data_IF_857192584122
#
_entry.id   IF_857192584122
#
_cell.length_a   1.000
_cell.length_b   1.000
_cell.length_c   1.000
_cell.angle_alpha   90.00
_cell.angle_beta   90.00
_cell.angle_gamma   90.00
#
_symmetry.space_group_name_H-M   'P 1'
#
loop_
_entity.id
_entity.type
_entity.pdbx_description
1 polymer ?
#
# COMPACT_ATOMS: atom_id res chain seq x y z
N UNK A 1 -49.89 -7.06 -10.29
CA UNK A 1 -48.72 -7.18 -10.12
C UNK A 1 -48.61 -7.19 -9.00
N UNK A 2 -48.01 -7.76 -8.38
CA UNK A 2 -48.92 -7.77 -6.84
C UNK A 2 -47.73 -7.24 -5.53
N UNK A 3 -47.89 -6.39 -4.95
CA UNK A 3 -47.45 -5.48 -3.86
C UNK A 3 -48.03 -6.89 -2.66
N UNK A 4 -46.68 -7.19 -2.49
CA UNK A 4 -46.82 -7.78 -0.76
C UNK A 4 -45.02 -7.52 -0.20
N UNK A 5 -44.84 -6.53 0.62
CA UNK A 5 -44.02 -6.75 1.96
C UNK A 5 -44.14 -5.59 2.63
N UNK A 6 -45.42 -5.79 3.55
CA UNK A 6 -45.88 -5.16 4.64
C UNK A 6 -46.27 -5.44 5.58
N UNK A 7 -44.91 -5.55 6.63
CA UNK A 7 -45.55 -5.65 8.50
C UNK A 7 -45.09 -6.54 8.90
N UNK A 8 -43.81 -6.77 9.70
CA UNK A 8 -44.12 -7.06 11.27
C UNK A 8 -43.54 -6.00 12.13
N UNK A 9 -43.52 -5.64 12.67
CA UNK A 9 -42.43 -4.86 14.13
C UNK A 9 -43.73 -5.48 15.02
N UNK A 10 -42.86 -5.26 16.51
CA UNK A 10 -43.34 -5.52 17.83
C UNK A 10 -42.28 -6.22 18.34
N UNK A 11 -41.25 -5.47 19.18
CA UNK A 11 -41.78 -4.70 20.59
C UNK A 11 -41.48 -5.81 21.79
N UNK A 12 -41.10 -5.65 22.96
CA UNK A 12 -40.69 -6.11 24.44
C UNK A 12 -40.06 -7.49 24.22
N UNK A 13 -39.03 -6.87 25.56
CA UNK A 13 -39.03 -5.93 26.56
C UNK A 13 -37.49 -6.46 27.53
N UNK A 14 -37.15 -6.02 28.15
CA UNK A 14 -36.21 -5.53 29.77
C UNK A 14 -35.87 -6.82 30.63
N UNK A 15 -34.79 -6.89 31.15
CA UNK A 15 -34.42 -7.11 32.66
C UNK A 15 -33.01 -8.44 32.93
N UNK A 16 -31.89 -7.27 33.88
CA UNK A 16 -31.12 -8.69 33.91
C UNK A 16 -30.13 -8.13 34.77
N UNK A 17 -31.00 -7.64 36.10
CA UNK A 17 -29.94 -6.93 37.16
C UNK A 17 -29.08 -8.22 38.11
N UNK A 18 -27.86 -8.46 38.78
CA UNK A 18 -27.46 -8.57 39.90
C UNK A 18 -26.25 -9.60 39.92
N UNK A 19 -25.37 -8.78 40.47
CA UNK A 19 -24.04 -9.30 40.97
C UNK A 19 -23.10 -10.60 40.99
N UNK A 20 -22.37 -10.98 41.98
CA UNK A 20 -22.10 -9.90 43.05
C UNK A 20 -20.60 -10.09 42.91
N UNK A 21 -19.71 -9.00 44.29
CA UNK A 21 -18.20 -8.68 44.39
C UNK A 21 -18.13 -9.97 44.95
N UNK A 22 -16.71 -10.34 44.14
CA UNK A 22 -15.99 -11.02 44.77
C UNK A 22 -14.74 -10.38 45.78
N UNK A 23 -14.86 -9.90 47.10
CA UNK A 23 -13.59 -9.77 47.65
C UNK A 23 -13.18 -10.88 48.72
N UNK A 24 -11.49 -10.78 48.73
CA UNK A 24 -10.86 -11.79 50.10
C UNK A 24 -9.39 -12.52 49.34
N UNK A 25 -8.44 -12.01 49.48
CA UNK A 25 -7.25 -12.85 50.14
C UNK A 25 -6.34 -12.15 49.96
N UNK A 26 -5.65 -11.35 51.06
CA UNK A 26 -4.64 -11.76 52.40
C UNK A 26 -3.63 -12.01 51.39
N UNK A 27 -2.35 -11.58 51.51
CA UNK A 27 -1.15 -11.61 52.11
C UNK A 27 -0.54 -13.07 52.46
N UNK A 28 0.27 -13.83 51.38
CA UNK A 28 1.58 -14.66 52.37
C UNK A 28 2.77 -14.42 52.01
N UNK A 29 3.90 -13.65 53.33
CA UNK A 29 5.05 -13.63 52.53
C UNK A 29 5.34 -15.12 52.81
N UNK A 30 5.59 -15.87 51.97
CA UNK A 30 6.58 -17.01 50.91
C UNK A 30 8.25 -16.68 51.37
N UNK A 31 8.61 -17.70 51.55
CA UNK A 31 10.31 -17.49 52.14
C UNK A 31 11.21 -17.13 51.02
N UNK A 32 12.22 -16.26 51.41
CA UNK A 32 13.65 -17.07 50.91
C UNK A 32 14.39 -16.67 49.95
N UNK A 33 15.54 -16.12 49.28
CA UNK A 33 15.49 -16.29 47.48
C UNK A 33 17.00 -17.74 47.93
N UNK A 34 16.84 -18.46 47.55
CA UNK A 34 17.67 -19.99 46.95
C UNK A 34 18.61 -19.53 46.13
N UNK A 35 19.91 -19.32 46.96
CA UNK A 35 20.92 -18.79 45.86
C UNK A 35 21.55 -20.35 45.11
N UNK A 36 20.57 -20.77 43.85
CA UNK A 36 21.61 -21.75 43.11
C UNK A 36 22.55 -21.49 42.92
N UNK A 37 23.41 -22.54 42.44
CA UNK A 37 25.01 -21.90 42.02
C UNK A 37 24.81 -21.97 40.55
N UNK A 38 25.62 -21.11 40.17
CA UNK A 38 25.59 -20.13 38.58
C UNK A 38 26.17 -21.51 37.96
N UNK A 39 25.27 -21.88 37.19
CA UNK A 39 24.88 -22.91 35.83
C UNK A 39 25.21 -21.81 34.85
N UNK A 40 26.35 -22.65 34.41
CA UNK A 40 26.93 -22.34 32.87
C UNK A 40 25.88 -21.94 31.84
N UNK A 41 24.92 -21.43 31.85
CA UNK A 41 23.79 -20.71 30.45
C UNK A 41 24.42 -20.60 30.10
N UNK A 42 23.82 -21.26 28.47
CA UNK A 42 24.31 -21.14 27.06
C UNK A 42 24.70 -19.56 27.06
N UNK A 43 26.09 -20.01 26.84
CA UNK A 43 26.93 -18.84 26.85
C UNK A 43 26.78 -17.90 25.25
N UNK A 44 26.04 -16.70 25.79
CA UNK A 44 26.11 -15.55 24.63
C UNK A 44 27.57 -15.28 24.54
N UNK A 45 28.09 -15.93 23.92
CA UNK A 45 29.84 -15.64 23.64
C UNK A 45 29.85 -14.15 23.18
N UNK A 46 30.71 -13.28 23.55
CA UNK A 46 30.69 -12.44 23.58
C UNK A 46 31.29 -12.65 22.29
N UNK A 47 30.62 -10.93 21.55
CA UNK A 47 30.78 -10.96 20.04
C UNK A 47 32.41 -10.93 19.96
N UNK A 48 32.90 -12.25 19.30
CA UNK A 48 33.87 -12.81 19.04
C UNK A 48 34.83 -12.00 18.24
N UNK A 49 35.84 -10.77 18.88
CA UNK A 49 36.98 -10.60 18.86
C UNK A 49 37.81 -11.72 17.32
N UNK A 50 37.17 -11.95 16.65
CA UNK A 50 37.55 -12.52 15.50
C UNK A 50 38.92 -11.61 14.69
N UNK A 51 40.10 -12.07 13.71
CA UNK A 51 40.33 -11.26 13.78
C UNK A 51 39.68 -10.73 12.34
N UNK A 52 40.20 -9.09 12.32
CA UNK A 52 38.77 -8.98 10.72
C UNK A 52 39.65 -9.75 9.60
N UNK A 53 38.39 -10.21 9.35
CA UNK A 53 38.32 -11.10 8.05
C UNK A 53 38.85 -9.91 6.85
N UNK A 54 40.24 -9.91 6.25
CA UNK A 54 41.25 -9.27 5.88
C UNK A 54 40.82 -8.81 4.41
N UNK A 55 40.35 -9.87 3.88
CA UNK A 55 39.25 -10.14 2.21
C UNK A 55 38.23 -10.22 2.35
N UNK A 56 37.00 -9.20 3.22
CA UNK A 56 35.72 -9.16 2.64
C UNK A 56 35.74 -8.16 1.23
N UNK A 57 35.70 -8.67 0.10
CA UNK A 57 35.68 -7.62 -1.05
C UNK A 57 34.30 -6.19 -0.75
N UNK A 58 34.91 -5.21 -1.14
CA UNK A 58 34.35 -3.80 -0.47
C UNK A 58 32.95 -4.05 -1.33
N UNK A 59 31.57 -3.04 -0.04
CA UNK A 59 30.31 -3.52 -0.25
C UNK A 59 30.04 -2.20 -1.54
N UNK A 60 29.67 -2.85 -2.66
CA UNK A 60 28.70 -1.95 -3.93
C UNK A 60 27.95 -1.27 -3.40
N UNK A 61 28.25 0.37 -3.39
CA UNK A 61 27.92 1.40 -3.12
C UNK A 61 26.16 1.42 -3.58
N UNK A 62 24.99 1.10 -2.60
CA UNK A 62 23.33 1.07 -2.80
C UNK A 62 22.92 -0.77 -3.11
N UNK A 63 24.11 -1.24 -3.35
CA UNK A 63 23.86 -2.49 -2.92
C UNK A 63 23.13 -2.86 -1.93
N UNK A 64 22.19 -3.79 -1.25
CA UNK A 64 22.20 -4.43 0.26
C UNK A 64 23.02 -5.40 0.61
N UNK A 65 23.92 -5.09 1.97
CA UNK A 65 24.61 -6.59 2.15
C UNK A 65 24.45 -7.67 2.15
N UNK A 66 25.41 -8.42 1.35
CA UNK A 66 25.03 -10.43 1.27
C UNK A 66 23.93 -11.02 1.93
N UNK A 67 24.72 -10.56 3.41
CA UNK A 67 23.81 -11.56 4.34
C UNK A 67 22.44 -11.65 4.46
N UNK A 68 21.57 -10.28 3.43
CA UNK A 68 20.35 -10.12 3.12
C UNK A 68 20.01 -10.78 1.67
N UNK A 69 20.89 -11.39 1.06
CA UNK A 69 20.72 -11.67 -0.70
C UNK A 69 19.09 -12.44 -0.55
N UNK A 70 19.12 -13.81 0.60
CA UNK A 70 18.23 -14.74 0.36
C UNK A 70 16.65 -13.80 0.50
N UNK A 71 16.68 -12.93 1.33
CA UNK A 71 15.13 -12.34 1.69
C UNK A 71 14.85 -11.38 0.59
N UNK A 72 16.08 -10.28 0.30
CA UNK A 72 15.82 -9.55 -1.36
C UNK A 72 15.41 -10.52 -2.70
N UNK A 73 16.14 -11.53 -3.04
CA UNK A 73 16.09 -12.77 -3.83
C UNK A 73 14.09 -13.38 -3.87
N UNK A 74 14.34 -13.66 -2.84
CA UNK A 74 12.85 -14.23 -2.30
C UNK A 74 11.52 -13.81 -2.38
N UNK A 75 12.13 -12.33 -1.91
CA UNK A 75 10.72 -11.24 -1.87
C UNK A 75 11.07 -10.27 -3.57
N UNK A 76 11.63 -10.20 -4.27
CA UNK A 76 11.93 -10.03 -5.73
C UNK A 76 10.87 -10.82 -6.26
N UNK A 77 11.60 -12.44 -6.11
CA UNK A 77 10.32 -13.71 -7.13
C UNK A 77 9.14 -13.42 -6.60
N UNK A 78 9.01 -13.31 -5.37
CA UNK A 78 7.29 -13.11 -5.08
C UNK A 78 6.67 -12.05 -5.22
N UNK A 79 7.23 -11.02 -5.55
CA UNK A 79 6.36 -9.86 -6.00
C UNK A 79 6.40 -10.13 -7.41
N UNK A 80 7.49 -10.46 -8.45
CA UNK A 80 7.29 -10.71 -9.81
C UNK A 80 6.57 -11.70 -10.20
N UNK A 81 6.59 -12.89 -9.13
CA UNK A 81 5.09 -13.69 -9.62
C UNK A 81 3.83 -13.68 -9.72
N UNK A 82 3.31 -12.50 -8.37
CA UNK A 82 2.14 -11.91 -8.72
C UNK A 82 2.01 -11.25 -9.57
N UNK A 83 3.16 -10.02 -9.73
CA UNK A 83 2.93 -9.26 -10.83
C UNK A 83 1.92 -10.06 -12.29
N UNK A 84 3.32 -11.62 -12.44
CA UNK A 84 2.59 -12.13 -13.64
C UNK A 84 1.45 -12.56 -13.65
N UNK A 85 0.45 -13.43 -12.32
CA UNK A 85 -0.84 -13.88 -11.85
C UNK A 85 -1.41 -12.41 -12.26
N UNK A 86 -1.37 -10.96 -11.42
CA UNK A 86 -1.93 -9.95 -12.16
C UNK A 86 -2.05 -9.35 -13.59
N UNK A 87 -0.96 -9.64 -14.25
CA UNK A 87 -1.06 -9.41 -15.77
C UNK A 87 -1.83 -10.57 -16.47
N UNK A 88 -1.79 -11.87 -16.28
CA UNK A 88 -2.78 -13.26 -16.59
C UNK A 88 -4.10 -12.70 -16.76
N UNK A 89 -4.56 -12.21 -15.68
CA UNK A 89 -5.63 -11.87 -15.24
C UNK A 89 -6.28 -10.96 -16.06
N UNK A 90 -6.01 -9.85 -16.04
CA UNK A 90 -5.70 -8.59 -17.24
C UNK A 90 -5.96 -9.24 -18.63
N UNK A 91 -4.87 -9.98 -18.74
CA UNK A 91 -5.15 -9.99 -20.81
C UNK A 91 -5.82 -11.41 -20.82
N UNK A 92 -6.25 -12.25 -19.80
CA UNK A 92 -7.60 -13.49 -20.11
C UNK A 92 -8.59 -12.27 -19.89
N UNK A 93 -8.97 -11.41 -19.28
CA UNK A 93 -10.16 -10.25 -19.20
C UNK A 93 -10.42 -9.56 -20.38
N UNK A 94 -8.52 -8.66 -21.31
CA UNK A 94 -9.16 -8.41 -22.41
C UNK A 94 -9.04 -9.21 -23.42
N UNK A 95 -9.03 -10.53 -23.85
CA UNK A 95 -9.54 -11.77 -24.80
C UNK A 95 -10.64 -11.99 -24.33
N UNK A 96 -10.96 -12.50 -22.96
CA UNK A 96 -13.06 -12.21 -22.87
C UNK A 96 -13.68 -11.60 -23.52
N UNK A 97 -13.28 -10.26 -23.09
CA UNK A 97 -14.11 -9.01 -23.81
C UNK A 97 -14.19 -8.73 -25.34
N UNK A 98 -12.61 -9.59 -25.98
CA UNK A 98 -12.66 -9.00 -27.30
C UNK A 98 -12.15 -7.57 -27.24
N UNK A 99 -11.27 -6.90 -26.28
CA UNK A 99 -10.85 -5.91 -26.58
C UNK A 99 -9.73 -5.53 -27.25
N UNK A 100 -10.01 -4.72 -28.03
CA UNK A 100 -8.95 -4.48 -29.43
C UNK A 100 -8.01 -3.89 -28.82
N UNK A 101 -6.19 -3.88 -29.00
CA UNK A 101 -5.22 -4.02 -28.56
C UNK A 101 -5.53 -2.44 -28.79
N UNK A 102 -5.70 -1.38 -29.71
CA UNK A 102 -5.50 0.00 -30.07
C UNK A 102 -6.28 0.68 -29.21
N UNK A 103 -7.44 0.11 -28.68
CA UNK A 103 -8.09 0.74 -27.27
C UNK A 103 -7.91 0.29 -26.32
N UNK A 104 -7.26 -0.94 -26.26
CA UNK A 104 -6.49 -1.39 -24.61
C UNK A 104 -5.19 0.04 -24.36
N UNK A 105 -4.05 0.02 -25.32
CA UNK A 105 -3.31 1.20 -25.37
C UNK A 105 -4.26 2.74 -25.51
N UNK A 106 -4.63 2.77 -26.30
CA UNK A 106 -5.24 4.45 -25.53
C UNK A 106 -6.26 4.06 -24.49
N UNK A 107 -6.81 3.47 -23.74
CA UNK A 107 -7.64 2.94 -22.68
C UNK A 107 -6.43 3.46 -21.75
N UNK A 108 -5.36 2.99 -21.92
CA UNK A 108 -4.20 3.11 -20.98
C UNK A 108 -3.57 4.36 -20.89
N UNK A 109 -3.57 5.22 -21.43
CA UNK A 109 -3.08 6.21 -21.85
C UNK A 109 -3.89 7.58 -21.44
N UNK A 110 -5.32 7.45 -21.60
CA UNK A 110 -6.34 8.31 -21.81
C UNK A 110 -7.31 7.74 -21.06
N UNK A 111 -7.94 8.98 -19.94
CA UNK A 111 -8.88 8.20 -19.00
C UNK A 111 -10.10 9.01 -20.21
N UNK A 112 -10.70 8.20 -20.54
CA UNK A 112 -11.78 8.83 -22.04
C UNK A 112 -13.45 8.09 -20.94
N UNK A 113 -13.40 9.10 -20.15
CA UNK A 113 -15.07 9.09 -19.24
C UNK A 113 -16.38 8.46 -19.97
N UNK A 114 -16.33 8.25 -21.27
CA UNK A 114 -17.11 8.08 -21.99
C UNK A 114 -16.77 6.53 -22.37
N UNK A 115 -16.18 5.80 -22.09
CA UNK A 115 -15.50 4.25 -22.38
C UNK A 115 -15.35 3.71 -21.06
N UNK A 116 -16.10 3.31 -20.07
CA UNK A 116 -15.59 2.25 -19.21
C UNK A 116 -14.72 1.70 -19.09
N UNK A 117 -13.17 1.08 -18.55
CA UNK A 117 -12.25 0.31 -19.01
C UNK A 117 -13.28 -1.25 -18.59
N UNK A 118 -13.29 -1.66 -19.92
CA UNK A 118 -13.56 -3.01 -19.84
C UNK A 118 -13.12 -4.42 -19.14
N UNK A 119 -11.46 -3.79 -19.22
CA UNK A 119 -10.00 -4.51 -18.54
C UNK A 119 -9.41 -3.63 -17.35
N UNK A 120 -10.14 -4.20 -16.25
CA UNK A 120 -9.15 -3.37 -14.80
C UNK A 120 -9.19 -2.09 -14.91
N UNK A 121 -8.67 -1.48 -13.69
CA UNK A 121 -8.47 -0.35 -12.75
C UNK A 121 -7.21 0.31 -13.31
N UNK A 122 -7.12 1.56 -14.04
CA UNK A 122 -6.05 2.08 -13.76
C UNK A 122 -4.99 1.51 -12.64
N UNK A 123 -5.52 1.97 -11.22
CA UNK A 123 -4.66 1.55 -10.45
C UNK A 123 -3.79 -0.14 -10.31
N UNK A 124 -4.62 -0.85 -11.11
CA UNK A 124 -4.33 -2.43 -11.22
C UNK A 124 -3.58 -2.59 -11.41
N UNK A 125 -2.76 -1.63 -13.27
CA UNK A 125 -2.25 -1.63 -14.00
C UNK A 125 -1.04 -1.06 -13.03
N UNK A 126 -0.86 0.09 -12.82
CA UNK A 126 0.16 0.80 -12.21
C UNK A 126 0.91 -0.03 -11.15
N UNK A 127 0.21 -1.00 -10.32
CA UNK A 127 0.34 -1.80 -9.19
C UNK A 127 0.93 -3.11 -9.81
N UNK A 128 0.58 -3.05 -10.66
CA UNK A 128 1.06 -4.31 -11.67
C UNK A 128 2.78 -4.16 -11.94
N UNK A 129 2.62 -3.13 -13.10
CA UNK A 129 3.81 -2.61 -13.31
C UNK A 129 5.25 -2.23 -12.14
N UNK A 130 4.57 -1.54 -10.77
CA UNK A 130 5.09 -1.47 -9.41
C UNK A 130 5.94 -2.61 -9.63
N UNK A 131 4.73 -3.76 -8.93
CA UNK A 131 5.28 -5.11 -8.70
C UNK A 131 6.55 -5.45 -9.78
N UNK A 132 6.55 -5.28 -10.86
CA UNK A 132 7.48 -6.09 -11.48
C UNK A 132 8.74 -5.09 -11.43
N UNK A 133 8.65 -3.95 -11.61
CA UNK A 133 10.17 -3.06 -11.35
C UNK A 133 10.70 -3.21 -9.94
N UNK A 134 9.90 -3.29 -8.98
CA UNK A 134 10.08 -3.12 -7.48
C UNK A 134 10.76 -4.59 -7.34
N UNK A 135 9.81 -5.83 -8.19
CA UNK A 135 10.73 -6.94 -7.66
C UNK A 135 12.24 -7.17 -8.60
N UNK A 136 11.82 -6.54 -9.92
CA UNK A 136 13.45 -6.85 -10.41
C UNK A 136 14.26 -5.85 -9.64
N UNK A 137 14.23 -5.04 -9.03
CA UNK A 137 15.20 -4.02 -8.17
C UNK A 137 15.67 -4.45 -6.64
N UNK A 138 14.28 -5.26 -6.34
CA UNK A 138 14.81 -6.23 -4.95
C UNK A 138 15.37 -7.72 -5.79
N UNK A 139 15.38 -7.81 -6.70
CA UNK A 139 16.64 -9.31 -7.48
C UNK A 139 17.78 -8.73 -7.67
N UNK A 140 18.12 -7.33 -8.19
CA UNK A 140 19.10 -7.05 -8.44
C UNK A 140 19.81 -6.21 -6.66
N UNK A 141 19.67 -6.68 -5.61
CA UNK A 141 19.25 -5.92 -4.59
C UNK A 141 19.52 -4.67 -4.49
N UNK A 142 18.72 -3.68 -4.98
CA UNK A 142 19.33 -2.39 -4.79
C UNK A 142 18.36 -1.84 -3.34
N UNK A 143 19.11 -1.22 -2.60
CA UNK A 143 18.95 -0.92 -1.28
C UNK A 143 17.42 -0.27 -0.94
N UNK A 144 16.98 0.63 -2.25
CA UNK A 144 15.86 1.29 -2.25
C UNK A 144 14.68 0.07 -2.76
N UNK A 145 14.97 -0.92 -3.23
CA UNK A 145 13.80 -1.72 -3.19
C UNK A 145 13.44 -1.89 -1.78
N UNK A 146 13.67 -2.74 -0.72
CA UNK A 146 13.38 -2.53 0.37
C UNK A 146 11.70 -1.81 0.78
N UNK A 147 12.08 -0.52 0.85
CA UNK A 147 11.03 0.55 1.08
C UNK A 147 9.55 0.26 0.39
N UNK A 148 10.57 0.26 -1.22
CA UNK A 148 8.79 0.06 -2.02
C UNK A 148 8.46 -1.20 -1.43
N UNK A 149 8.96 -2.36 -1.94
CA UNK A 149 8.77 -3.51 -1.52
C UNK A 149 7.61 -3.90 -0.45
N UNK A 150 8.47 -3.42 0.68
CA UNK A 150 7.44 -3.21 2.36
C UNK A 150 5.84 -2.43 1.55
N UNK A 151 5.89 -1.15 1.15
CA UNK A 151 4.90 -0.32 0.43
C UNK A 151 4.22 -1.10 -0.16
N UNK A 152 4.02 -1.86 -1.44
CA UNK A 152 3.62 -2.87 -2.53
C UNK A 152 3.03 -3.84 -1.41
N UNK A 153 3.63 -4.11 -0.46
CA UNK A 153 3.74 -5.73 0.26
C UNK A 153 2.48 -5.12 1.25
N UNK A 154 2.62 -4.03 1.88
CA UNK A 154 0.97 -3.50 2.84
C UNK A 154 -0.34 -3.38 1.96
N UNK A 155 0.22 -2.67 0.41
CA UNK A 155 -1.13 -2.48 0.06
C UNK A 155 -1.44 -3.75 -0.54
N UNK A 156 -1.02 -4.90 -0.81
CA UNK A 156 -1.27 -6.17 -1.43
C UNK A 156 -1.97 -6.82 -0.48
N UNK A 157 -1.67 -7.09 0.69
CA UNK A 157 -2.36 -7.22 2.17
C UNK A 157 -3.23 -6.84 2.30
N UNK A 158 -3.23 -5.35 2.33
CA UNK A 158 -4.38 -5.12 2.43
C UNK A 158 -5.60 -5.25 1.43
N UNK A 159 -5.62 -5.32 0.10
CA UNK A 159 -6.42 -6.10 -0.61
C UNK A 159 -6.68 -7.49 -0.40
N UNK A 160 -5.92 -8.95 0.28
CA UNK A 160 -6.13 -9.90 0.69
C UNK A 160 -6.62 -9.80 1.48
N UNK A 161 -6.93 -9.20 2.76
CA UNK A 161 -7.55 -9.38 4.01
C UNK A 161 -8.78 -8.53 3.74
N UNK A 162 -9.12 -7.54 2.79
CA UNK A 162 -10.45 -7.33 2.26
C UNK A 162 -11.16 -8.32 1.61
N UNK A 163 -10.35 -9.35 0.73
CA UNK A 163 -10.84 -10.11 -0.16
C UNK A 163 -11.16 -11.43 0.77
N UNK A 164 -10.43 -11.58 1.99
CA UNK A 164 -10.57 -12.45 3.02
C UNK A 164 -11.51 -12.60 3.63
N UNK A 165 -11.60 -11.58 4.34
CA UNK A 165 -13.10 -10.95 5.36
C UNK A 165 -14.31 -10.85 4.51
N UNK A 166 -14.19 -10.83 2.94
CA UNK A 166 -15.42 -10.80 1.85
C UNK A 166 -15.96 -12.21 2.29
N UNK A 167 -14.90 -13.38 2.51
CA UNK A 167 -15.15 -14.81 2.37
C UNK A 167 -15.75 -15.07 3.65
N UNK A 168 -16.09 -14.32 4.78
CA UNK A 168 -16.68 -14.77 5.65
C UNK A 168 -18.09 -14.63 5.78
N UNK A 169 -18.53 -13.81 4.60
CA UNK A 169 -19.78 -13.67 4.57
C UNK A 169 -20.23 -14.69 3.44
N UNK A 170 -21.77 -15.43 3.80
CA UNK A 170 -22.38 -16.12 3.03
C UNK A 170 -22.71 -15.68 1.25
N UNK A 171 -23.05 -14.34 1.30
CA UNK A 171 -23.57 -13.83 0.37
C UNK A 171 -22.80 -13.64 -0.95
N UNK A 172 -21.08 -13.08 -0.04
CA UNK A 172 -19.91 -13.10 -1.11
C UNK A 172 -19.41 -14.76 -1.47
N UNK A 173 -19.44 -14.77 -0.58
CA UNK A 173 -18.96 -16.67 -1.38
C UNK A 173 -19.98 -17.48 -2.40
N UNK A 174 -21.17 -17.01 -2.26
CA UNK A 174 -22.05 -17.53 -2.92
C UNK A 174 -21.52 -17.32 -4.37
N UNK A 175 -21.93 -15.67 -4.60
CA UNK A 175 -21.56 -15.01 -5.68
C UNK A 175 -20.44 -15.72 -6.52
N UNK A 176 -19.68 -15.51 -5.45
CA UNK A 176 -18.10 -15.88 -5.74
C UNK A 176 -17.85 -16.94 -6.62
N UNK A 177 -18.42 -18.24 -5.69
CA UNK A 177 -18.03 -19.47 -6.11
C UNK A 177 -18.88 -19.90 -7.40
N UNK A 178 -19.96 -18.95 -7.65
CA UNK A 178 -21.09 -19.25 -9.03
C UNK A 178 -20.66 -18.67 -9.74
N UNK A 179 -19.12 -17.71 -9.48
CA UNK A 179 -18.68 -17.56 -10.74
C UNK A 179 -17.53 -18.43 -11.65
N UNK A 180 -17.94 -18.63 -12.62
CA UNK A 180 -16.82 -19.34 -13.63
C UNK A 180 -15.02 -19.62 -13.26
N UNK A 181 -14.60 -18.57 -13.03
CA UNK A 181 -13.64 -18.57 -12.24
C UNK A 181 -13.38 -17.92 -11.12
N UNK A 182 -14.26 -17.74 -9.80
CA UNK A 182 -14.56 -18.40 -8.54
C UNK A 182 -13.08 -18.54 -7.70
N UNK A 183 -13.08 -19.86 -7.82
CA UNK A 183 -12.37 -20.55 -7.29
C UNK A 183 -10.37 -20.29 -7.33
N UNK A 184 -10.52 -19.99 -8.94
CA UNK A 184 -9.02 -19.20 -9.34
C UNK A 184 -8.48 -17.75 -8.13
N UNK A 185 -10.08 -17.09 -8.29
CA UNK A 185 -10.09 -15.92 -7.97
C UNK A 185 -9.62 -15.92 -6.23
N UNK A 186 -10.31 -16.85 -5.75
CA UNK A 186 -10.09 -16.85 -4.13
C UNK A 186 -8.49 -17.25 -4.15
N UNK A 187 -8.58 -18.36 -4.80
CA UNK A 187 -6.37 -18.78 -4.54
C UNK A 187 -5.73 -17.63 -5.25
N UNK A 188 -5.95 -17.01 -5.94
CA UNK A 188 -5.17 -15.85 -6.16
C UNK A 188 -4.48 -14.46 -5.08
N UNK A 189 -6.11 -14.46 -4.38
CA UNK A 189 -6.30 -13.43 -3.43
C UNK A 189 -5.46 -14.18 -1.80
N UNK A 190 -5.95 -15.68 -1.77
CA UNK A 190 -4.56 -15.83 -0.62
C UNK A 190 -3.48 -15.77 -0.85
N UNK A 191 -2.88 -16.30 -2.29
CA UNK A 191 -1.59 -15.98 -2.87
C UNK A 191 -1.18 -15.44 -2.49
N UNK A 192 -1.83 -14.02 -2.71
CA UNK A 192 -1.33 -12.39 -2.50
C UNK A 192 -1.29 -11.96 -1.38
N UNK A 193 -2.51 -12.96 -0.14
CA UNK A 193 -1.89 -12.34 0.91
C UNK A 193 -0.72 -12.90 1.87
N UNK A 194 -0.48 -14.32 1.60
CA UNK A 194 0.85 -14.58 1.67
C UNK A 194 2.07 -14.19 1.25
N UNK A 195 1.88 -14.24 0.15
CA UNK A 195 3.54 -13.75 -0.52
C UNK A 195 3.60 -12.32 0.01
N UNK A 196 2.73 -11.04 -0.06
CA UNK A 196 2.69 -9.97 0.86
C UNK A 196 3.22 -9.95 2.28
N UNK A 197 2.28 -10.77 3.51
CA UNK A 197 3.03 -11.20 5.07
C UNK A 197 4.60 -11.95 4.31
N UNK A 198 4.95 -12.85 3.98
CA UNK A 198 6.24 -13.12 3.41
C UNK A 198 7.31 -12.07 3.20
N UNK A 199 6.93 -10.97 2.39
CA UNK A 199 7.58 -9.92 2.04
C UNK A 199 7.55 -8.91 2.90
N UNK A 200 6.86 -8.91 3.66
CA UNK A 200 7.02 -8.16 4.64
C UNK A 200 7.44 -8.19 6.07
N UNK A 201 7.53 -9.43 6.08
CA UNK A 201 8.34 -10.52 7.27
C UNK A 201 9.77 -10.16 6.66
N UNK A 202 10.37 -10.99 5.77
CA UNK A 202 11.47 -10.96 4.76
C UNK A 202 12.42 -9.41 4.79
N UNK A 203 11.87 -8.72 4.38
CA UNK A 203 11.85 -6.93 4.49
C UNK A 203 12.30 -6.30 5.96
N UNK A 204 11.29 -6.16 6.78
CA UNK A 204 11.65 -6.18 8.15
C UNK A 204 12.61 -6.80 8.67
N UNK A 205 13.02 -8.05 8.27
CA UNK A 205 14.52 -8.68 9.09
C UNK A 205 15.43 -8.59 8.34
N UNK A 206 15.05 -7.76 6.88
CA UNK A 206 16.46 -7.47 6.63
C UNK A 206 16.56 -6.14 6.70
N UNK A 207 16.27 -5.31 7.27
CA UNK A 207 16.87 -4.32 8.26
C UNK A 207 18.04 -4.37 8.59
N UNK A 208 18.82 -2.98 8.18
CA UNK A 208 20.15 -2.62 8.52
C UNK A 208 19.68 -2.06 9.79
N UNK A 209 20.13 -2.57 10.98
CA UNK A 209 19.84 -1.76 12.33
C UNK A 209 20.92 -0.88 12.88
N UNK A 210 22.39 -1.31 12.34
CA UNK A 210 23.26 -0.40 12.67
C UNK A 210 23.42 0.65 11.91
N UNK A 211 22.89 1.44 11.26
CA UNK A 211 23.25 2.39 10.68
C UNK A 211 22.38 3.76 12.00
N UNK A 212 22.78 4.54 12.14
CA UNK A 212 22.05 5.51 13.10
C UNK A 212 20.80 6.36 12.03
N UNK A 213 20.40 6.68 12.60
CA UNK A 213 19.18 7.57 11.25
C UNK A 213 20.15 8.64 10.70
N UNK A 214 20.07 9.00 10.03
CA UNK A 214 20.66 10.28 9.51
C UNK A 214 20.29 11.27 9.24
N UNK A 215 20.42 12.30 9.78
CA UNK A 215 19.41 13.50 10.20
C UNK A 215 19.17 13.88 8.46
N UNK A 216 17.43 14.24 8.26
CA UNK A 216 16.57 14.57 7.59
C UNK A 216 16.95 15.79 6.97
N UNK A 217 17.42 15.65 5.74
CA UNK A 217 18.14 17.03 4.83
C UNK A 217 17.31 17.52 4.65
N UNK A 218 17.25 18.93 4.06
CA UNK A 218 16.50 19.85 4.22
C UNK A 218 15.31 19.14 2.88
N UNK A 219 15.86 18.92 1.36
CA UNK A 219 15.58 18.26 0.40
C UNK A 219 14.93 17.34 1.03
N UNK A 220 15.08 15.90 1.85
CA UNK A 220 14.09 15.36 1.99
C UNK A 220 13.35 15.40 2.87
N UNK A 221 13.13 16.48 3.80
CA UNK A 221 12.34 17.05 4.59
C UNK A 221 10.98 17.60 3.91
N UNK A 222 11.23 18.63 2.90
CA UNK A 222 10.66 19.49 1.62
C UNK A 222 9.85 17.91 0.90
N UNK A 223 10.16 16.85 0.54
CA UNK A 223 10.12 15.77 -0.30
C UNK A 223 8.69 15.32 0.86
N UNK A 224 9.02 14.92 2.02
CA UNK A 224 7.97 14.45 3.05
C UNK A 224 7.02 15.48 3.41
N UNK A 225 6.95 16.62 3.28
CA UNK A 225 5.91 17.83 3.30
C UNK A 225 5.12 17.66 2.12
N UNK A 226 5.45 17.79 0.99
CA UNK A 226 5.36 17.81 -0.28
C UNK A 226 3.84 16.20 -0.50
N UNK A 227 4.99 15.06 -0.40
CA UNK A 227 4.04 14.19 -0.37
C UNK A 227 2.79 14.00 1.04
N UNK A 228 3.04 15.03 2.23
CA UNK A 228 1.84 14.88 2.87
C UNK A 228 0.79 15.87 2.17
N UNK A 229 1.41 17.13 1.59
CA UNK A 229 0.25 18.07 1.26
C UNK A 229 -1.00 17.28 0.11
N UNK A 230 0.13 16.21 -1.37
CA UNK A 230 -0.38 16.11 -1.53
C UNK A 230 -1.59 14.65 -1.80
N UNK A 231 -1.06 14.21 -0.59
CA UNK A 231 -2.06 13.11 0.21
C UNK A 231 -3.25 13.45 0.87
N UNK A 232 -3.18 14.99 1.12
CA UNK A 232 -4.30 15.54 2.15
C UNK A 232 -4.97 16.21 0.96
N UNK A 233 -4.67 16.95 -0.22
CA UNK A 233 -5.23 17.35 -1.35
C UNK A 233 -6.11 16.29 -1.96
N UNK A 234 -5.61 15.14 -2.54
CA UNK A 234 -6.13 13.94 -2.88
C UNK A 234 -7.44 14.15 -1.99
N UNK A 235 -6.85 13.41 -0.97
CA UNK A 235 -8.54 13.14 0.22
C UNK A 235 -9.15 14.09 0.28
N UNK A 236 -9.24 15.54 0.47
CA UNK A 236 -9.93 15.76 0.31
C UNK A 236 -11.32 16.65 -0.68
N UNK A 237 -10.33 16.11 -2.32
CA UNK A 237 -11.00 16.09 -3.06
C UNK A 237 -12.08 14.61 -3.26
N UNK A 238 -11.21 13.78 -3.23
CA UNK A 238 -12.36 12.50 -2.65
C UNK A 238 -13.47 12.50 -2.06
N UNK A 239 -13.08 12.95 -0.99
CA UNK A 239 -14.33 13.35 0.35
C UNK A 239 -15.24 14.53 0.08
N UNK A 240 -14.87 15.39 -0.73
CA UNK A 240 -15.39 16.44 -1.08
C UNK A 240 -16.96 15.61 -2.72
N UNK A 241 -15.70 14.89 -3.28
CA UNK A 241 -16.32 14.19 -4.45
C UNK A 241 -18.11 13.11 -3.55
N UNK A 242 -17.45 11.92 -3.25
CA UNK A 242 -18.22 11.58 -2.22
C UNK A 242 -19.26 12.52 -1.62
N UNK A 243 -19.13 13.58 -1.21
CA UNK A 243 -20.49 14.06 -0.30
C UNK A 243 -21.41 14.53 -1.35
N UNK A 244 -20.87 14.97 -2.72
CA UNK A 244 -21.14 15.54 -3.93
C UNK A 244 -22.28 14.37 -4.46
N UNK A 245 -21.68 13.69 -4.70
CA UNK A 245 -22.60 12.02 -4.80
C UNK A 245 -23.68 11.55 -4.11
N UNK A 246 -23.49 12.02 -2.59
CA UNK A 246 -24.01 11.80 -1.62
C UNK A 246 -25.38 12.70 -1.74
N UNK A 247 -24.60 13.81 -1.59
CA UNK A 247 -26.24 15.22 -2.01
C UNK A 247 -27.27 14.81 -2.94
N UNK A 248 -26.43 14.45 -4.54
CA UNK A 248 -27.07 14.08 -5.39
C UNK A 248 -28.60 12.60 -5.28
N UNK A 249 -27.79 11.78 -4.33
CA UNK A 249 -28.58 10.67 -3.92
C UNK A 249 -29.95 11.33 -3.24
N UNK A 250 -30.15 12.31 -2.27
CA UNK A 250 -30.91 13.04 -2.01
C UNK A 250 -30.89 12.67 0.26
N UNK A 251 -32.46 12.86 0.70
CA UNK A 251 -31.70 14.02 1.58
C UNK A 251 -31.86 11.73 2.77
N UNK A 252 -32.49 10.64 2.46
CA UNK A 252 -32.44 9.40 2.59
C UNK A 252 -30.55 8.74 2.76
N UNK A 253 -29.97 9.44 1.64
CA UNK A 253 -28.80 8.64 1.10
C UNK A 253 -27.42 9.32 1.95
N UNK A 254 -27.42 10.61 2.33
CA UNK A 254 -26.43 11.26 3.24
C UNK A 254 -25.48 10.91 4.12
N UNK A 255 -26.31 10.58 5.40
CA UNK A 255 -25.86 10.38 6.38
C UNK A 255 -25.29 8.54 6.94
N UNK A 256 -24.99 8.14 5.93
CA UNK A 256 -24.33 6.75 5.80
C UNK A 256 -22.88 6.49 5.08
N UNK A 257 -22.85 8.09 4.25
CA UNK A 257 -21.78 7.67 3.45
C UNK A 257 -20.22 8.21 3.85
N UNK A 258 -19.99 8.09 4.98
CA UNK A 258 -18.52 8.13 5.49
C UNK A 258 -18.75 7.04 6.56
N UNK A 259 -19.34 6.27 7.26
CA UNK A 259 -19.45 5.10 7.19
C UNK A 259 -19.54 3.57 6.40
N UNK A 260 -20.30 3.93 5.05
CA UNK A 260 -20.34 3.49 4.09
C UNK A 260 -19.16 2.92 3.22
N UNK A 261 -17.89 4.36 2.98
CA UNK A 261 -17.16 4.33 2.93
C UNK A 261 -16.02 3.81 3.34
N UNK A 262 -16.03 3.68 4.71
CA UNK A 262 -15.52 2.91 5.51
C UNK A 262 -15.43 1.55 5.62
N UNK A 263 -16.77 1.24 5.57
CA UNK A 263 -17.35 0.16 5.44
C UNK A 263 -16.65 -0.61 4.23
N UNK A 264 -17.18 -0.12 3.00
CA UNK A 264 -16.42 0.37 1.71
C UNK A 264 -14.91 -0.82 1.48
N UNK A 265 -13.95 -0.01 1.97
CA UNK A 265 -12.77 0.05 2.08
C UNK A 265 -12.32 -1.19 2.76
N UNK A 266 -13.10 -1.70 3.28
CA UNK A 266 -12.65 -2.81 4.38
C UNK A 266 -13.84 -3.87 4.28
N UNK A 267 -14.79 -3.97 3.68
CA UNK A 267 -15.55 -4.90 3.37
C UNK A 267 -15.85 -5.03 1.99
N UNK A 268 -15.23 -5.83 1.28
CA UNK A 268 -16.00 -6.97 -0.31
C UNK A 268 -17.47 -5.86 -0.06
N UNK A 269 -18.10 -5.01 -0.36
CA UNK A 269 -19.88 -4.95 -0.35
C UNK A 269 -20.22 -5.68 -1.72
N UNK A 270 -21.44 -6.48 -1.35
CA UNK A 270 -21.77 -7.33 -3.10
C UNK A 270 -22.09 -6.05 -3.98
N UNK A 271 -22.42 -5.31 -4.04
CA UNK A 271 -23.00 -3.58 -4.92
C UNK A 271 -22.08 -3.55 -5.57
N UNK A 272 -20.62 -3.39 -5.14
CA UNK A 272 -19.51 -3.06 -6.46
C UNK A 272 -19.19 -4.48 -7.07
N UNK A 273 -19.40 -4.52 -8.34
CA UNK A 273 -19.50 -5.81 -8.99
C UNK A 273 -17.97 -6.67 -8.58
N UNK A 274 -18.66 -7.98 -8.71
CA UNK A 274 -17.79 -9.62 -8.75
C UNK A 274 -16.28 -9.68 -9.27
N UNK A 275 -15.83 -8.00 -9.86
CA UNK A 275 -14.56 -8.10 -10.47
C UNK A 275 -13.62 -8.45 -9.71
N UNK A 276 -12.54 -8.92 -9.82
CA UNK A 276 -11.28 -8.47 -9.71
C UNK A 276 -10.29 -7.86 -8.65
N UNK A 277 -11.38 -6.73 -9.06
CA UNK A 277 -10.49 -5.50 -8.57
C UNK A 277 -10.99 -5.40 -7.52
N UNK A 278 -10.08 -4.67 -6.31
CA UNK A 278 -10.57 -4.04 -5.08
C UNK A 278 -11.18 -3.10 -4.87
N UNK A 279 -11.58 -2.43 -6.56
CA UNK A 279 -12.31 -1.28 -6.48
C UNK A 279 -11.41 0.21 -6.14
N UNK A 280 -12.14 0.91 -6.81
CA UNK A 280 -11.92 2.69 -7.18
C UNK A 280 -11.43 3.35 -5.45
N UNK A 281 -12.54 2.87 -4.90
CA UNK A 281 -12.43 3.23 -3.28
C UNK A 281 -11.41 2.77 -2.35
N UNK A 282 -10.82 1.52 -3.04
CA UNK A 282 -9.79 1.12 -1.73
C UNK A 282 -8.25 2.22 -1.97
N UNK A 283 -8.29 1.42 -3.99
CA UNK A 283 -7.07 1.98 -3.90
C UNK A 283 -6.44 3.51 -3.62
N UNK A 284 -7.79 4.26 -4.19
CA UNK A 284 -8.00 5.99 -3.76
C UNK A 284 -7.48 6.06 -2.24
N UNK A 285 -8.11 5.32 -1.54
CA UNK A 285 -7.94 5.80 0.32
C UNK A 285 -6.40 4.88 0.81
N UNK A 286 -6.33 4.19 -0.57
CA UNK A 286 -4.91 3.42 0.26
C UNK A 286 -3.62 4.34 -0.26
N UNK A 287 -3.97 4.67 -0.90
CA UNK A 287 -2.89 5.90 -2.13
C UNK A 287 -2.66 7.00 -0.78
N UNK A 288 -3.56 7.45 -0.50
CA UNK A 288 -4.25 8.65 0.39
C UNK A 288 -3.27 8.77 1.90
N UNK A 289 -3.66 7.24 2.38
CA UNK A 289 -2.91 7.05 3.68
C UNK A 289 -1.40 6.34 3.41
N UNK A 290 -0.85 6.02 2.19
CA UNK A 290 0.71 5.64 1.90
C UNK A 290 1.05 7.15 1.80
N UNK A 291 0.55 8.20 1.40
CA UNK A 291 1.05 9.93 1.07
C UNK A 291 1.03 9.88 2.62
N UNK A 292 0.11 9.98 3.32
CA UNK A 292 0.49 10.65 4.41
C UNK A 292 1.42 9.95 5.61
N UNK A 293 1.50 8.66 5.20
CA UNK A 293 2.45 7.69 6.13
C UNK A 293 3.79 7.76 5.81
N UNK A 294 4.34 7.72 4.52
CA UNK A 294 5.10 7.90 3.67
C UNK A 294 5.79 9.39 3.63
N UNK A 295 5.40 9.93 3.76
CA UNK A 295 5.88 11.62 4.07
C UNK A 295 6.12 11.71 5.37
N UNK A 296 5.32 11.15 6.74
CA UNK A 296 6.11 11.37 7.83
C UNK A 296 7.30 10.57 8.31
N UNK A 297 7.55 9.53 7.40
CA UNK A 297 8.62 8.60 7.32
C UNK A 297 9.74 9.35 6.75
N UNK A 298 9.31 10.34 5.90
CA UNK A 298 10.29 10.63 5.55
C UNK A 298 10.82 12.09 5.74
N UNK A 299 10.11 12.81 6.65
CA UNK A 299 10.24 13.88 7.69
C UNK A 299 11.25 13.15 8.79
N UNK A 300 10.83 12.35 9.60
CA UNK A 300 11.44 11.03 10.51
C UNK A 300 12.93 10.46 10.47
N UNK A 301 13.34 10.50 9.04
CA UNK A 301 14.66 10.01 8.71
C UNK A 301 14.92 8.92 8.33
N UNK A 302 13.47 7.76 7.95
CA UNK A 302 13.31 6.37 7.84
C UNK A 302 13.97 5.88 6.60
N UNK A 303 14.72 5.17 6.73
CA UNK A 303 15.85 4.71 5.58
C UNK A 303 14.87 4.06 4.45
N UNK A 304 13.93 3.30 4.83
CA UNK A 304 13.14 2.74 4.15
C UNK A 304 11.80 3.88 3.08
N UNK A 305 11.83 4.49 3.58
CA UNK A 305 10.82 5.59 3.32
C UNK A 305 11.20 6.24 1.90
N UNK A 306 12.54 6.73 1.30
CA UNK A 306 13.04 6.68 0.45
C UNK A 306 12.47 5.98 -1.12
N UNK A 307 13.06 4.81 -0.94
CA UNK A 307 12.19 3.68 -1.46
C UNK A 307 10.74 3.67 -1.68
N UNK A 308 10.28 3.96 -0.79
CA UNK A 308 8.35 3.81 -0.69
C UNK A 308 7.94 5.00 -1.25
N UNK A 309 8.64 6.27 -0.47
CA UNK A 309 8.37 7.27 -1.73
C UNK A 309 8.70 7.46 -3.35
N UNK A 310 9.58 6.82 -3.94
CA UNK A 310 9.68 6.74 -5.38
C UNK A 310 8.61 5.52 -5.83
N UNK A 311 7.85 4.39 -5.16
CA UNK A 311 7.41 3.94 -6.01
C UNK A 311 5.79 4.55 -5.84
N UNK A 312 5.18 5.54 -4.80
CA UNK A 312 3.92 5.68 -4.90
C UNK A 312 4.07 7.11 -5.69
N UNK A 313 5.16 7.53 -5.40
CA UNK A 313 5.29 8.67 -6.76
C UNK A 313 5.24 8.29 -8.08
N UNK A 314 5.58 7.15 -8.10
CA UNK A 314 5.34 6.46 -9.83
C UNK A 314 4.15 6.61 -10.00
N UNK A 315 3.77 5.45 -9.30
CA UNK A 315 2.53 4.83 -9.10
C UNK A 315 1.12 6.35 -9.18
N UNK A 316 1.29 7.30 -8.82
CA UNK A 316 0.64 8.40 -8.30
C UNK A 316 0.64 9.27 -9.52
N UNK A 317 2.35 9.44 -10.43
CA UNK A 317 2.48 10.72 -11.41
C UNK A 317 1.86 9.76 -12.77
N UNK A 318 1.80 8.19 -12.47
CA UNK A 318 1.08 7.59 -13.68
C UNK A 318 -0.88 8.12 -13.76
N UNK A 319 -1.31 8.07 -12.90
CA UNK A 319 -2.56 7.95 -12.54
C UNK A 319 -2.97 9.53 -13.07
N UNK A 320 -1.90 10.40 -12.11
CA UNK A 320 -2.09 11.65 -13.29
C UNK A 320 -2.09 12.28 -13.96
N UNK A 321 -0.81 11.81 -14.76
CA UNK A 321 -0.66 12.29 -16.63
C UNK A 321 -1.78 11.66 -17.26
N UNK A 322 -2.32 10.27 -16.93
CA UNK A 322 -3.30 9.60 -17.88
C UNK A 322 -4.64 10.16 -17.19
N UNK A 323 -4.91 10.94 -16.15
CA UNK A 323 -6.20 11.91 -15.79
C UNK A 323 -6.26 12.94 -16.45
N UNK A 324 -4.96 13.99 -16.96
CA UNK A 324 -4.78 14.69 -17.50
C UNK A 324 -4.20 14.37 -19.06
N UNK A 325 -4.18 13.44 -19.75
CA UNK A 325 -4.37 13.21 -21.02
C UNK A 325 -5.61 13.00 -21.56
N UNK A 326 -6.66 12.61 -20.55
CA UNK A 326 -8.23 12.68 -20.85
C UNK A 326 -9.09 13.95 -21.01
N UNK A 327 -8.14 14.90 -20.68
CA UNK A 327 -8.73 15.79 -20.54
C UNK A 327 -9.01 16.27 -22.64
N UNK A 328 -9.82 17.14 -22.92
CA UNK A 328 -10.48 17.40 -24.00
C UNK A 328 -9.82 18.99 -23.30
N UNK A 329 -8.95 19.48 -24.41
CA UNK A 329 -8.21 20.63 -24.08
C UNK A 329 -8.71 21.89 -25.13
N UNK A 330 -9.73 21.60 -25.94
CA UNK A 330 -10.51 22.17 -26.90
C UNK A 330 -12.18 22.67 -26.07
N UNK A 331 -12.26 21.87 -24.89
CA UNK A 331 -12.83 22.63 -24.27
C UNK A 331 -12.64 22.72 -22.43
N UNK A 332 -11.52 23.20 -22.61
CA UNK A 332 -10.85 23.98 -21.46
C UNK A 332 -11.75 25.29 -20.85
N UNK A 333 -12.12 26.11 -21.54
CA UNK A 333 -13.19 26.78 -21.31
C UNK A 333 -14.09 27.02 -20.67
N UNK A 334 -14.92 25.67 -21.15
CA UNK A 334 -16.17 25.24 -20.60
C UNK A 334 -15.85 24.24 -18.98
N UNK A 335 -14.58 23.42 -18.98
CA UNK A 335 -14.49 22.93 -17.25
C UNK A 335 -13.71 24.51 -16.59
N UNK A 336 -13.44 25.27 -16.88
CA UNK A 336 -13.28 26.88 -15.60
C UNK A 336 -14.54 27.34 -15.51
N UNK A 337 -15.30 27.36 -16.98
CA UNK A 337 -16.34 28.11 -16.23
C UNK A 337 -17.41 27.20 -15.10
N UNK A 338 -17.36 25.61 -14.93
CA UNK A 338 -17.88 25.25 -14.05
C UNK A 338 -16.65 25.05 -12.86
N UNK A 339 -16.81 26.19 -11.97
CA UNK A 339 -16.00 26.54 -10.53
C UNK A 339 -15.28 24.69 -9.59
N UNK A 340 -15.61 23.89 -9.91
CA UNK A 340 -15.80 22.92 -8.89
C UNK A 340 -14.52 22.35 -9.68
N UNK A 341 -15.19 21.76 -11.33
CA UNK A 341 -14.39 21.36 -12.31
C UNK A 341 -12.90 22.06 -12.41
N UNK A 342 -13.24 23.43 -12.95
CA UNK A 342 -11.50 23.96 -12.67
C UNK A 342 -11.00 23.87 -11.71
N UNK A 343 -11.16 24.02 -10.53
CA UNK A 343 -10.60 24.04 -9.45
C UNK A 343 -10.06 22.57 -8.88
N UNK A 344 -10.81 21.25 -9.32
CA UNK A 344 -10.56 20.05 -9.45
C UNK A 344 -9.04 19.76 -10.37
N UNK A 345 -9.49 20.49 -11.78
CA UNK A 345 -8.73 20.57 -12.91
C UNK A 345 -6.88 21.02 -12.48
N UNK A 346 -7.15 22.56 -11.51
CA UNK A 346 -6.09 23.10 -11.20
C UNK A 346 -5.39 22.54 -10.82
N UNK A 347 -5.90 21.82 -9.78
CA UNK A 347 -5.06 21.47 -8.14
C UNK A 347 -4.68 19.89 -9.05
N UNK A 348 -5.13 19.03 -10.13
CA UNK A 348 -4.26 17.93 -10.48
C UNK A 348 -3.21 18.62 -11.39
N UNK A 349 -3.17 19.28 -12.12
CA UNK A 349 -1.70 20.15 -12.55
C UNK A 349 -0.94 20.32 -10.99
N UNK A 350 -1.25 21.26 -10.23
CA UNK A 350 -0.21 21.34 -8.94
C UNK A 350 0.50 19.99 -8.70
N UNK A 351 -0.50 19.08 -8.43
CA UNK A 351 -0.20 17.42 -7.87
C UNK A 351 0.53 16.98 -8.58
N UNK A 352 0.79 17.18 -9.98
CA UNK A 352 1.76 16.64 -11.20
C UNK A 352 2.97 17.42 -11.12
N UNK A 353 2.75 18.60 -10.53
CA UNK A 353 4.28 19.14 -10.57
C UNK A 353 4.86 19.19 -9.34
N UNK A 354 4.24 19.15 -7.84
CA UNK A 354 4.40 18.70 -7.03
C UNK A 354 5.44 17.28 -6.49
N UNK A 355 4.57 16.05 -7.20
CA UNK A 355 5.27 15.40 -7.45
C UNK A 355 6.32 14.71 -8.69
N UNK A 356 6.50 15.16 -9.30
CA UNK A 356 7.80 15.29 -10.03
C UNK A 356 8.37 16.45 -9.58
N UNK A 357 8.58 17.17 -8.74
CA UNK A 357 9.36 17.90 -7.37
C UNK A 357 9.64 16.59 -6.19
N UNK A 358 9.04 16.37 -6.62
CA UNK A 358 8.71 15.30 -5.14
C UNK A 358 10.14 14.06 -5.30
N UNK A 359 10.01 13.70 -6.60
CA UNK A 359 10.90 12.34 -7.60
C UNK A 359 12.17 13.36 -7.06
N UNK A 360 12.54 14.28 -7.99
CA UNK A 360 13.67 15.56 -8.32
C UNK A 360 14.23 15.22 -6.36
N UNK A 361 13.53 15.95 -5.60
CA UNK A 361 13.94 16.10 -4.47
C UNK A 361 14.70 14.47 -4.06
N UNK A 362 13.53 13.52 -4.14
CA UNK A 362 13.68 12.25 -3.41
C UNK A 362 14.78 11.90 -4.02
N UNK A 363 15.48 11.70 -5.10
CA UNK A 363 16.32 11.55 -6.48
C UNK A 363 18.28 12.14 -5.84
N UNK A 364 17.77 13.19 -5.19
CA UNK A 364 18.91 14.54 -5.26
C UNK A 364 19.77 14.06 -3.57
N UNK A 365 18.88 13.42 -2.40
CA UNK A 365 19.60 13.43 -1.53
C UNK A 365 20.86 13.04 -1.49
N UNK A 366 21.46 13.53 -0.97
CA UNK A 366 23.41 13.32 -0.94
C UNK A 366 23.43 12.15 -0.33
N UNK A 367 24.02 10.92 -0.52
CA UNK A 367 24.32 9.80 0.30
C UNK A 367 25.58 10.14 1.42
N UNK A 368 24.83 10.23 2.54
CA UNK A 368 25.93 9.97 3.81
C UNK A 368 27.41 9.46 3.55
N UNK A 369 28.36 10.62 2.92
CA UNK A 369 29.94 10.26 3.13
C UNK A 369 30.10 8.93 4.16
N UNK A 370 30.27 8.16 4.44
CA UNK A 370 30.55 7.35 5.53
C UNK A 370 32.10 7.20 5.11
N UNK A 371 33.16 8.01 5.97
CA UNK A 371 34.41 7.42 6.00
C UNK A 371 34.67 6.16 5.83
N UNK A 372 35.88 5.93 4.81
CA UNK A 372 36.47 4.53 5.26
C UNK A 372 36.64 4.31 6.39
N UNK A 373 36.61 2.89 7.19
CA UNK A 373 36.46 2.74 8.50
C UNK A 373 37.65 2.83 8.89
N UNK A 374 38.61 2.68 8.18
CA UNK A 374 40.39 3.32 8.25
C UNK A 374 41.21 3.82 7.65
N UNK A 375 42.00 5.18 8.42
CA UNK A 375 42.89 6.08 7.68
C UNK A 375 43.21 4.71 6.51
N UNK A 376 43.95 5.30 5.42
CA UNK A 376 44.75 4.59 4.55
C UNK A 376 45.67 4.24 5.74
N UNK A 377 46.33 3.47 6.59
CA UNK A 377 47.62 2.80 6.98
C UNK A 377 48.70 3.57 6.27
N UNK A 378 49.54 4.39 6.87
CA UNK A 378 51.34 4.68 6.27
C UNK A 378 51.81 3.29 6.04
N UNK A 379 51.57 3.61 4.42
CA UNK A 379 52.68 2.44 4.20
C UNK A 379 53.97 2.29 4.18
N UNK A 380 54.51 1.05 4.54
CA UNK A 380 55.90 1.29 5.11
C UNK A 380 57.08 1.51 4.38
#
# INVERSE_FOLDING_TARGET
MDDRWSGMGATGGPGGAGGPVGAGQASGPGPGPGFGPPGSGPGFGQPGFGPPHPFAPPEIPGRAPRRHTGAYVTSGILLIVFACVLAAWIADTAINVRADVDVLLDSLVKNDGGRPLLVFTPHEWAFTVALFVVGIAALARRRTARGAALLLAFLLLGVGARQLNGLTRSDYRDVMFATEHGTQIVLTYVFAFLAAATVIILMLVARERDLPPAPATGARRAAGVLLILIGALQGFWYARSLRQFNEALGPGGGRGAFSEWWHEALNINARGGYGTSAGFTYYHSALVAAFLVVGVLLLLGAPAARGAALALLGIAAYLQLRDLAGIQYDRLADYYRDTTVGWNLTSSFVAAAAMLLAIALTRHTPRPYTPPPYPPSPLP
#
